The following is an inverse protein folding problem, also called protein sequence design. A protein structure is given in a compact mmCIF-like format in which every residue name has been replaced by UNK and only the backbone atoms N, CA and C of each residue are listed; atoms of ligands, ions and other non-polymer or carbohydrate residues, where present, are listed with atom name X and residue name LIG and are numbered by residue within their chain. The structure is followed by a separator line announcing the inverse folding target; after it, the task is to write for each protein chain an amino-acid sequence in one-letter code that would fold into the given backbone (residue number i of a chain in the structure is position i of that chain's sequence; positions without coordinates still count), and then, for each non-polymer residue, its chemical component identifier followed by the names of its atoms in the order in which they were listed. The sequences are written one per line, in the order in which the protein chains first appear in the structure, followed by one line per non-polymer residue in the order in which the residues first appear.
data_IF_649735844529
#
_entry.id   IF_649735844529
#
_cell.length_a   1.000
_cell.length_b   1.000
_cell.length_c   1.000
_cell.angle_alpha   90.00
_cell.angle_beta   90.00
_cell.angle_gamma   90.00
#
_symmetry.space_group_name_H-M   'P 1'
#
loop_
_entity.id
_entity.type
_entity.pdbx_description
1 polymer ?
#
# COMPACT_ATOMS: atom_id res chain seq x y z
N UNK A 1 -4.46 -3.23 -16.96
CA UNK A 1 -4.82 -2.02 -17.67
C UNK A 1 -6.39 -2.73 -17.77
N UNK A 2 -7.14 -2.72 -17.17
CA UNK A 2 -8.92 -2.54 -17.65
C UNK A 2 -9.07 -2.70 -18.63
N UNK A 3 -9.39 -3.71 -19.77
CA UNK A 3 -9.80 -4.09 -20.98
C UNK A 3 -10.95 -2.56 -21.82
N UNK A 4 -10.30 -1.71 -22.67
CA UNK A 4 -11.42 -0.99 -23.67
C UNK A 4 -12.64 -1.73 -23.89
N UNK A 5 -12.24 -2.84 -24.18
CA UNK A 5 -13.73 -3.90 -23.86
C UNK A 5 -14.77 -3.69 -23.12
N UNK A 6 -14.22 -3.03 -21.66
CA UNK A 6 -15.17 -2.78 -20.57
C UNK A 6 -15.79 -1.79 -20.44
N UNK A 7 -15.06 -0.46 -21.16
CA UNK A 7 -15.69 0.80 -21.31
C UNK A 7 -16.86 0.76 -22.91
N UNK A 8 -16.24 -0.03 -23.52
CA UNK A 8 -16.70 -0.52 -24.97
C UNK A 8 -18.47 -1.05 -24.72
N UNK A 9 -18.11 -2.21 -24.39
CA UNK A 9 -19.66 -3.06 -23.53
C UNK A 9 -20.59 -1.68 -22.67
N UNK A 10 -20.00 -1.00 -22.19
CA UNK A 10 -20.68 -0.03 -20.97
C UNK A 10 -21.28 1.88 -22.37
N UNK A 11 -20.53 1.86 -22.85
CA UNK A 11 -20.58 2.95 -23.63
C UNK A 11 -21.73 2.50 -25.30
N UNK A 12 -22.05 1.23 -25.20
CA UNK A 12 -22.44 0.38 -26.61
C UNK A 12 -24.09 -0.07 -26.04
N UNK A 13 -23.92 -0.35 -24.65
CA UNK A 13 -24.87 -0.08 -23.51
C UNK A 13 -26.20 0.87 -23.34
N UNK A 14 -24.95 2.17 -23.40
CA UNK A 14 -25.27 3.26 -23.42
C UNK A 14 -26.11 3.70 -24.67
N UNK A 15 -25.45 3.92 -25.65
CA UNK A 15 -25.91 4.23 -27.13
C UNK A 15 -27.39 3.42 -27.31
N UNK A 16 -27.72 2.10 -26.99
CA UNK A 16 -28.53 1.74 -27.01
C UNK A 16 -30.00 1.98 -26.12
N UNK A 17 -29.85 2.68 -25.21
CA UNK A 17 -30.71 3.20 -24.53
C UNK A 17 -31.31 4.56 -24.78
N UNK A 18 -30.11 5.20 -25.67
CA UNK A 18 -30.63 6.70 -26.23
C UNK A 18 -31.32 6.43 -27.32
N UNK A 19 -32.31 5.51 -27.53
CA UNK A 19 -33.19 5.09 -28.60
C UNK A 19 -34.29 6.18 -28.76
N UNK A 20 -33.91 7.34 -29.51
CA UNK A 20 -35.70 7.97 -29.79
C UNK A 20 -36.36 8.56 -28.72
N UNK A 21 -36.03 9.72 -28.49
CA UNK A 21 -37.34 10.42 -28.53
C UNK A 21 -37.68 10.65 -26.99
N UNK A 22 -36.94 10.95 -25.74
CA UNK A 22 -36.86 11.56 -24.77
C UNK A 22 -36.11 12.35 -24.15
N UNK A 23 -36.40 13.45 -23.46
CA UNK A 23 -35.21 14.18 -23.14
C UNK A 23 -34.08 13.80 -22.00
N UNK A 24 -33.03 13.83 -21.86
CA UNK A 24 -31.98 13.01 -20.76
C UNK A 24 -32.72 13.56 -19.85
N UNK A 25 -32.98 12.22 -19.29
CA UNK A 25 -32.95 12.51 -17.41
C UNK A 25 -31.57 12.42 -17.15
N UNK A 26 -31.36 13.52 -16.12
CA UNK A 26 -30.58 14.10 -15.38
C UNK A 26 -30.02 13.40 -14.36
N UNK A 27 -28.89 12.42 -14.75
CA UNK A 27 -28.03 11.63 -13.90
C UNK A 27 -27.65 12.03 -13.00
N UNK A 28 -28.61 12.31 -11.71
CA UNK A 28 -27.95 12.70 -10.42
C UNK A 28 -27.31 11.62 -9.66
N UNK A 29 -26.29 12.16 -10.15
CA UNK A 29 -25.07 10.81 -8.93
C UNK A 29 -25.40 11.32 -7.95
N UNK A 30 -26.32 10.90 -6.80
CA UNK A 30 -26.37 10.50 -5.78
C UNK A 30 -25.08 10.42 -4.96
N UNK A 31 -24.33 11.66 -4.24
CA UNK A 31 -23.37 11.88 -3.55
C UNK A 31 -23.72 11.29 -2.41
N UNK A 32 -23.53 9.96 -1.52
CA UNK A 32 -23.78 9.34 -0.17
C UNK A 32 -22.67 10.39 0.64
N UNK A 33 -22.86 10.98 2.01
CA UNK A 33 -22.47 11.14 2.86
C UNK A 33 -21.77 10.24 3.73
N UNK A 34 -20.30 10.42 4.14
CA UNK A 34 -20.48 9.24 4.94
C UNK A 34 -20.62 9.63 6.35
N UNK A 35 -21.31 8.64 7.46
CA UNK A 35 -21.48 8.58 8.70
C UNK A 35 -20.09 8.62 9.16
N UNK A 36 -19.75 9.62 10.66
CA UNK A 36 -19.25 9.71 11.67
C UNK A 36 -19.09 8.74 12.33
N UNK A 37 -17.69 8.17 12.54
CA UNK A 37 -17.33 7.76 13.84
C UNK A 37 -17.08 8.31 14.85
N UNK A 38 -17.38 7.72 16.07
CA UNK A 38 -17.96 8.57 17.71
C UNK A 38 -16.23 7.79 18.17
N UNK A 39 -15.79 9.01 18.80
CA UNK A 39 -14.62 8.85 19.79
C UNK A 39 -14.46 7.63 20.19
N UNK A 40 -15.37 7.02 21.18
CA UNK A 40 -15.75 5.75 21.90
C UNK A 40 -15.53 4.70 21.12
N UNK A 41 -15.60 4.62 19.76
CA UNK A 41 -15.33 3.44 19.04
C UNK A 41 -14.44 3.12 18.28
N UNK A 42 -13.51 4.42 18.26
CA UNK A 42 -11.92 3.93 17.36
C UNK A 42 -11.22 2.75 18.41
N UNK A 43 -10.89 2.64 19.71
CA UNK A 43 -9.84 0.94 19.73
C UNK A 43 -10.62 0.00 19.00
N UNK A 44 -11.87 -0.39 19.11
CA UNK A 44 -13.02 -1.40 18.65
C UNK A 44 -12.97 -1.22 16.84
N UNK A 45 -12.72 -0.23 16.55
CA UNK A 45 -12.74 0.07 14.82
C UNK A 45 -10.86 -0.63 14.49
N UNK A 46 -9.90 -0.24 15.34
CA UNK A 46 -8.89 -0.47 15.11
C UNK A 46 -9.01 -1.97 14.96
N UNK A 47 -9.62 -2.50 16.20
CA UNK A 47 -8.80 -4.02 16.39
C UNK A 47 -9.52 -4.81 14.78
N UNK A 48 -10.85 -4.32 14.47
CA UNK A 48 -11.60 -4.79 13.48
C UNK A 48 -10.68 -4.94 12.30
N UNK A 49 -9.75 -3.48 11.88
CA UNK A 49 -8.71 -2.90 10.44
C UNK A 49 -7.92 -4.35 11.13
N UNK A 50 -7.39 -4.35 12.01
CA UNK A 50 -6.08 -5.39 12.05
C UNK A 50 -6.76 -6.62 11.84
N UNK A 51 -7.71 -7.68 12.16
CA UNK A 51 -8.55 -8.23 11.70
C UNK A 51 -8.37 -8.89 10.72
N UNK A 52 -9.35 -7.37 10.06
CA UNK A 52 -9.70 -7.64 8.19
C UNK A 52 -8.55 -7.98 7.65
N UNK A 53 -7.51 -7.06 8.06
CA UNK A 53 -6.05 -6.90 7.33
C UNK A 53 -5.25 -8.43 7.34
N UNK A 54 -5.61 -9.07 8.51
CA UNK A 54 -5.49 -10.73 8.30
C UNK A 54 -6.21 -11.32 7.41
N UNK A 55 -7.29 -11.13 7.25
CA UNK A 55 -8.22 -11.71 6.32
C UNK A 55 -7.73 -11.58 5.06
N UNK A 56 -7.45 -10.24 4.55
CA UNK A 56 -6.62 -10.58 3.39
C UNK A 56 -7.68 -9.38 2.89
N UNK A 57 -8.23 -8.51 3.87
CA UNK A 57 -9.32 -7.52 3.17
C UNK A 57 -8.95 -5.95 3.31
N UNK A 58 -7.67 -5.71 2.28
CA UNK A 58 -6.97 -4.30 2.45
C UNK A 58 -8.06 -3.17 2.04
N UNK A 59 -9.00 -2.91 1.64
CA UNK A 59 -9.75 -1.96 1.33
C UNK A 59 -10.49 -1.85 2.19
N UNK A 60 -11.34 -2.49 2.85
CA UNK A 60 -12.25 -2.32 4.28
C UNK A 60 -11.19 -2.13 4.80
N UNK A 61 -9.65 -2.81 5.23
CA UNK A 61 -8.72 -2.66 6.22
C UNK A 61 -8.20 -0.52 6.00
N UNK A 62 -8.01 -0.36 4.81
CA UNK A 62 -8.15 1.18 4.69
C UNK A 62 -8.75 1.93 5.09
N UNK A 63 -10.30 1.36 4.62
CA UNK A 63 -11.77 2.77 4.98
C UNK A 63 -11.82 2.45 6.60
N UNK A 64 -11.73 1.26 7.09
CA UNK A 64 -12.14 1.13 8.88
C UNK A 64 -10.70 2.44 9.29
N UNK A 65 -9.48 2.62 8.65
CA UNK A 65 -7.98 3.48 8.71
C UNK A 65 -8.60 4.80 8.70
N UNK A 66 -9.39 5.36 7.59
CA UNK A 66 -9.52 6.35 7.09
C UNK A 66 -10.65 7.19 7.99
N UNK A 67 -11.40 5.93 8.70
CA UNK A 67 -12.60 6.87 9.45
C UNK A 67 -11.90 7.15 10.98
N UNK A 68 -11.17 6.10 11.15
CA UNK A 68 -10.35 6.24 12.73
C UNK A 68 -9.69 7.66 12.52
N UNK A 69 -8.85 7.86 11.00
CA UNK A 69 -7.79 9.14 11.27
C UNK A 69 -9.08 10.17 10.71
N UNK A 70 -10.25 10.63 10.74
CA UNK A 70 -11.04 11.64 10.66
C UNK A 70 -11.52 11.82 11.79
N UNK A 71 -11.54 10.78 12.75
CA UNK A 71 -11.67 11.14 14.29
C UNK A 71 -10.64 11.18 15.50
N UNK A 72 -9.45 10.91 14.90
CA UNK A 72 -8.08 11.30 14.96
C UNK A 72 -6.95 11.21 14.19
N UNK A 73 -6.44 12.84 13.52
CA UNK A 73 -5.88 12.16 11.97
C UNK A 73 -4.15 12.25 12.96
N UNK A 74 -3.83 11.68 13.90
CA UNK A 74 -2.32 11.69 14.46
C UNK A 74 -2.14 10.46 15.12
N UNK A 75 -3.51 9.35 14.80
CA UNK A 75 -3.49 7.85 15.74
C UNK A 75 -2.55 7.20 15.26
N UNK A 76 -1.32 6.96 15.89
CA UNK A 76 -0.62 6.13 15.73
C UNK A 76 -0.59 5.18 15.02
N UNK A 77 -1.51 3.92 15.57
CA UNK A 77 -1.40 2.52 15.17
C UNK A 77 -2.66 2.34 13.45
N UNK A 78 -3.15 3.63 13.43
CA UNK A 78 -4.19 3.25 12.28
C UNK A 78 -3.76 3.75 11.18
N UNK A 79 -2.48 5.20 11.00
CA UNK A 79 -1.77 5.46 10.44
C UNK A 79 -0.75 4.52 9.69
N UNK A 80 -0.36 3.32 10.16
CA UNK A 80 0.60 2.24 10.69
C UNK A 80 -0.21 1.12 9.71
N UNK A 81 -1.14 1.22 10.09
CA UNK A 81 -2.44 -0.18 9.57
C UNK A 81 -2.65 0.05 8.07
N UNK A 82 -3.00 1.74 8.18
CA UNK A 82 -3.03 2.03 6.61
C UNK A 82 -2.14 2.08 5.50
N UNK A 83 -0.49 2.25 6.34
CA UNK A 83 0.65 2.08 5.22
C UNK A 83 0.70 0.57 5.14
N UNK A 84 0.39 -0.52 5.92
CA UNK A 84 0.39 -1.65 5.38
C UNK A 84 -0.78 -2.07 4.66
N UNK A 85 -2.12 -1.84 4.90
CA UNK A 85 -3.45 -1.98 3.80
C UNK A 85 -3.01 -1.47 2.61
N UNK A 86 -2.68 -0.02 2.42
CA UNK A 86 -2.25 0.39 1.20
C UNK A 86 -1.19 -0.57 0.17
N UNK A 87 -0.13 -0.88 1.07
CA UNK A 87 0.92 -1.95 -0.21
C UNK A 87 0.24 -3.39 -0.03
N UNK A 88 -0.68 -3.84 0.82
CA UNK A 88 -1.13 -5.30 0.16
C UNK A 88 -1.90 -4.81 -0.90
N UNK A 89 -1.94 -3.71 -1.49
CA UNK A 89 -2.91 -3.75 -2.51
C UNK A 89 -2.08 -3.88 -4.17
N UNK A 90 -0.62 -3.94 -3.71
CA UNK A 90 0.02 -3.80 -5.12
C UNK A 90 0.13 -5.43 -5.55
N UNK A 91 -0.09 -6.13 -5.15
CA UNK A 91 -0.19 -7.57 -5.72
C UNK A 91 -1.83 -7.68 -6.36
N UNK A 92 -2.58 -7.27 -5.95
CA UNK A 92 -3.63 -7.17 -6.80
C UNK A 92 -3.87 -6.04 -8.18
N UNK A 93 -3.93 -5.24 -7.61
CA UNK A 93 -4.30 -3.74 -8.45
C UNK A 93 -3.05 -3.05 -8.97
N UNK A 94 -1.88 -3.20 -8.33
CA UNK A 94 -0.81 -2.42 -8.75
C UNK A 94 -0.14 -1.20 -8.37
N UNK A 95 0.78 -0.66 -8.45
CA UNK A 95 1.48 0.08 -7.45
C UNK A 95 0.82 1.06 -7.31
N UNK A 96 0.31 2.01 -8.37
CA UNK A 96 -0.53 3.23 -8.11
C UNK A 96 -2.09 3.17 -8.42
N UNK A 97 -2.46 3.99 -7.68
CA UNK A 97 -2.33 5.23 -6.60
C UNK A 97 -1.97 4.66 -5.45
N UNK A 98 -1.95 3.53 -4.86
CA UNK A 98 -1.53 3.20 -3.61
C UNK A 98 0.04 3.42 -2.77
N UNK A 99 1.05 3.46 -3.78
CA UNK A 99 2.62 3.60 -3.77
C UNK A 99 2.48 5.11 -2.88
N UNK A 100 1.99 5.81 -4.03
CA UNK A 100 2.04 7.22 -3.21
C UNK A 100 1.16 7.69 -2.38
N UNK A 101 -0.44 7.18 -1.83
CA UNK A 101 -0.45 6.88 -0.60
C UNK A 101 0.07 6.71 0.28
N UNK A 102 0.93 5.60 0.25
CA UNK A 102 1.44 4.76 1.06
C UNK A 102 2.53 5.40 1.74
N UNK A 103 3.25 6.51 0.54
CA UNK A 103 3.91 7.56 1.19
C UNK A 103 3.73 8.98 1.46
N UNK A 104 2.68 9.26 1.38
CA UNK A 104 2.15 10.19 1.83
C UNK A 104 1.91 9.73 3.81
N UNK A 105 1.07 8.66 3.74
CA UNK A 105 0.36 8.29 4.76
C UNK A 105 2.17 8.15 5.83
N UNK A 106 3.08 7.75 5.42
CA UNK A 106 4.51 7.63 5.98
C UNK A 106 5.02 9.08 6.49
N UNK A 107 4.70 9.79 5.83
CA UNK A 107 5.34 10.92 6.31
C UNK A 107 4.61 12.08 7.36
N UNK A 108 3.21 11.09 7.59
CA UNK A 108 2.20 11.82 8.57
C UNK A 108 3.10 11.07 10.17
N UNK A 109 3.79 9.81 9.81
CA UNK A 109 4.17 9.75 11.14
C UNK A 109 4.80 10.44 12.08
N UNK A 110 5.18 10.15 13.70
CA UNK A 110 5.42 11.53 14.25
C UNK A 110 7.43 11.07 14.57
N UNK A 111 7.53 9.48 15.08
CA UNK A 111 8.55 8.93 15.20
C UNK A 111 9.46 8.58 13.86
N UNK A 112 11.04 9.04 14.51
CA UNK A 112 11.80 9.12 13.35
C UNK A 112 12.18 7.24 13.22
N UNK A 113 11.86 6.64 13.77
CA UNK A 113 11.95 5.03 13.67
C UNK A 113 10.77 4.68 12.79
N UNK A 114 9.29 5.01 12.96
CA UNK A 114 7.93 4.59 12.23
C UNK A 114 8.25 4.80 10.99
N UNK A 115 8.73 6.63 10.43
CA UNK A 115 8.91 6.53 9.42
C UNK A 115 9.94 5.93 8.46
N UNK A 116 11.40 5.60 9.58
CA UNK A 116 12.00 4.82 8.28
C UNK A 116 11.84 3.61 7.99
N UNK A 117 11.13 2.85 8.97
CA UNK A 117 10.67 1.33 9.46
C UNK A 117 9.66 1.05 8.36
N UNK A 118 8.90 2.47 8.52
CA UNK A 118 7.76 1.94 7.10
C UNK A 118 8.01 2.35 5.62
N UNK A 119 8.98 3.55 5.40
CA UNK A 119 9.59 3.69 4.12
C UNK A 119 10.26 2.41 3.71
N UNK A 120 11.37 1.78 4.81
CA UNK A 120 11.34 0.27 4.23
C UNK A 120 10.68 -0.64 3.63
N UNK A 121 9.56 -0.60 4.76
CA UNK A 121 8.44 -1.50 4.23
C UNK A 121 7.70 -1.30 2.57
N UNK A 122 7.62 -0.17 2.43
CA UNK A 122 6.84 0.22 1.54
C UNK A 122 7.39 -0.13 0.24
N UNK A 123 9.09 0.11 0.46
CA UNK A 123 9.99 -0.10 -0.65
C UNK A 123 10.24 -1.44 -1.09
N UNK A 124 10.83 -2.93 0.34
CA UNK A 124 10.63 -3.87 0.18
C UNK A 124 9.34 -4.45 -1.05
N UNK A 125 7.98 -3.97 -0.31
CA UNK A 125 6.93 -4.12 -0.82
C UNK A 125 6.70 -4.10 -2.21
N UNK A 126 6.93 -2.44 -2.52
CA UNK A 126 7.27 -2.52 -4.41
C UNK A 126 8.53 -3.76 -4.74
N UNK A 127 9.67 -3.53 -4.43
CA UNK A 127 10.98 -4.69 -4.76
C UNK A 127 10.16 -5.76 -5.07
N UNK A 128 9.65 -6.71 -4.52
CA UNK A 128 8.80 -7.51 -4.24
C UNK A 128 7.92 -8.22 -5.31
N UNK A 129 7.32 -6.75 -6.06
CA UNK A 129 6.19 -6.51 -6.52
C UNK A 129 7.21 -6.19 -8.16
N UNK A 130 8.07 -5.50 -8.70
CA UNK A 130 8.78 -5.55 -9.80
C UNK A 130 9.60 -7.26 -10.03
N UNK A 131 9.79 -7.31 -8.73
CA UNK A 131 10.53 -9.21 -8.67
C UNK A 131 9.42 -9.83 -9.68
N UNK A 132 8.19 -9.89 -8.66
CA UNK A 132 7.11 -10.95 -9.63
C UNK A 132 6.93 -10.87 -11.16
N UNK A 133 7.09 -9.39 -11.29
CA UNK A 133 6.68 -9.16 -12.90
C UNK A 133 7.61 -10.19 -13.83
N UNK A 134 8.74 -10.77 -13.28
CA UNK A 134 9.80 -11.91 -14.28
C UNK A 134 10.68 -11.11 -14.83
N UNK A 135 10.29 -10.31 -16.09
CA UNK A 135 10.92 -9.55 -16.38
C UNK A 135 12.42 -9.47 -16.32
N UNK A 136 13.53 -9.30 -17.45
CA UNK A 136 15.24 -8.88 -16.66
C UNK A 136 15.45 -7.20 -16.69
N UNK A 137 14.26 -6.16 -17.35
CA UNK A 137 14.40 -4.99 -16.74
C UNK A 137 13.89 -4.88 -15.07
N UNK A 138 12.94 -5.81 -14.97
CA UNK A 138 11.74 -5.64 -13.85
C UNK A 138 13.35 -6.14 -12.29
N UNK A 139 13.71 -6.95 -12.69
CA UNK A 139 14.77 -7.63 -11.71
C UNK A 139 15.83 -6.21 -11.35
N UNK A 140 16.23 -5.91 -12.11
CA UNK A 140 16.89 -4.50 -11.86
C UNK A 140 16.63 -3.44 -11.26
N UNK A 141 15.22 -3.20 -11.35
CA UNK A 141 14.60 -2.78 -10.72
C UNK A 141 14.00 -2.93 -9.00
N UNK A 142 13.82 -4.24 -8.87
CA UNK A 142 13.44 -4.60 -7.73
C UNK A 142 15.12 -4.87 -6.75
N UNK A 143 16.08 -4.81 -7.33
CA UNK A 143 17.28 -4.93 -6.59
C UNK A 143 17.30 -3.52 -6.38
N UNK A 144 17.32 -2.28 -7.09
CA UNK A 144 17.39 -0.97 -6.48
C UNK A 144 16.14 -0.75 -5.36
N UNK A 145 15.33 -1.42 -5.54
CA UNK A 145 14.16 -0.92 -4.23
C UNK A 145 14.33 -1.76 -3.25
N UNK A 146 15.37 -3.27 -3.73
CA UNK A 146 15.45 -3.99 -2.21
C UNK A 146 16.68 -2.95 -1.56
N UNK A 147 17.65 -2.32 -2.08
CA UNK A 147 19.02 -1.74 -1.39
C UNK A 147 18.26 -0.26 -0.82
N UNK A 148 17.00 0.29 -1.23
CA UNK A 148 16.52 1.44 -0.20
C UNK A 148 16.04 0.94 0.34
N UNK A 149 15.18 0.00 0.34
CA UNK A 149 14.51 -1.02 1.64
C UNK A 149 15.45 -1.02 3.10
N UNK A 150 16.77 -1.83 2.61
CA UNK A 150 17.81 -2.00 3.56
C UNK A 150 18.12 -0.45 3.53
N UNK A 151 18.64 0.03 3.39
CA UNK A 151 18.69 1.48 3.84
C UNK A 151 17.99 1.98 4.99
N UNK A 152 16.85 1.66 4.40
CA UNK A 152 15.80 2.81 5.32
C UNK A 152 15.45 1.96 6.54
N UNK A 153 15.93 0.46 6.64
CA UNK A 153 15.64 -0.25 7.98
C UNK A 153 16.91 -0.24 8.68
N UNK A 154 18.30 0.43 7.83
CA UNK A 154 19.35 0.68 8.52
C UNK A 154 19.62 1.90 9.50
N UNK A 155 18.71 3.08 9.03
CA UNK A 155 18.18 4.15 9.16
C UNK A 155 17.72 3.95 10.83
N UNK A 156 16.50 2.88 10.62
CA UNK A 156 15.96 2.48 11.59
C UNK A 156 16.58 1.88 12.70
N UNK A 157 17.30 0.79 12.85
CA UNK A 157 18.14 0.30 13.52
C UNK A 157 19.18 1.02 14.07
N UNK A 158 19.42 2.15 13.56
CA UNK A 158 20.31 3.34 14.13
C UNK A 158 20.01 4.61 14.87
N UNK A 159 18.34 4.29 14.81
CA UNK A 159 17.47 4.94 15.82
C UNK A 159 17.09 5.25 16.72
N UNK A 160 17.69 3.63 17.39
CA UNK A 160 17.95 3.67 19.08
C UNK A 160 16.45 2.97 19.30
N UNK A 161 15.90 2.50 19.25
CA UNK A 161 14.40 1.54 19.58
C UNK A 161 15.31 0.30 20.16
N UNK A 162 15.86 0.05 21.37
CA UNK A 162 16.88 -1.07 21.48
C UNK A 162 16.14 -2.12 21.82
N UNK A 163 15.15 -2.32 21.65
CA UNK A 163 14.04 -3.26 22.38
C UNK A 163 12.99 -3.54 21.28
N UNK A 164 12.76 -2.82 20.09
CA UNK A 164 12.33 -3.24 18.82
C UNK A 164 13.69 -3.60 17.77
N UNK A 165 13.47 -4.95 17.74
CA UNK A 165 14.41 -5.63 16.17
C UNK A 165 13.42 -6.06 15.15
N UNK A 166 11.83 -4.75 15.16
CA UNK A 166 11.32 -5.62 14.08
C UNK A 166 12.15 -5.10 12.92
N UNK A 167 12.84 -4.16 12.58
CA UNK A 167 13.32 -3.16 11.64
C UNK A 167 15.23 -4.25 11.18
N UNK A 168 15.73 -5.22 12.27
CA UNK A 168 16.21 -6.10 11.79
C UNK A 168 15.74 -7.10 11.01
N UNK A 169 14.89 -7.57 11.63
CA UNK A 169 14.26 -8.97 10.71
C UNK A 169 13.72 -8.13 9.30
N UNK A 170 13.30 -7.07 9.07
CA UNK A 170 12.66 -6.98 7.91
C UNK A 170 14.41 -6.72 7.11
N UNK A 171 14.91 -6.24 7.51
CA UNK A 171 16.17 -5.78 6.74
C UNK A 171 17.05 -7.69 6.58
N UNK A 172 16.99 -8.48 7.13
CA UNK A 172 17.17 -10.15 6.89
C UNK A 172 16.37 -10.36 6.47
N UNK A 173 15.47 -10.43 6.25
CA UNK A 173 14.26 -10.74 5.09
C UNK A 173 14.66 -10.46 3.91
N UNK A 174 15.08 -9.44 3.39
CA UNK A 174 15.65 -8.53 2.52
C UNK A 174 16.88 -9.36 2.04
N UNK A 175 17.44 -9.43 2.58
CA UNK A 175 18.72 -9.92 2.80
C UNK A 175 18.81 -11.91 2.01
N UNK A 176 17.96 -12.23 2.67
CA UNK A 176 17.34 -13.98 2.61
C UNK A 176 17.01 -13.70 1.46
N UNK A 177 16.03 -12.84 1.16
CA UNK A 177 15.12 -12.97 -0.41
C UNK A 177 16.07 -12.29 -2.04
N UNK A 178 17.03 -11.98 -1.52
CA UNK A 178 18.10 -11.27 -2.91
C UNK A 178 19.07 -12.82 -2.46
N UNK A 179 19.55 -13.55 -1.39
CA UNK A 179 20.41 -14.82 -1.62
C UNK A 179 19.49 -15.94 -2.30
N UNK A 180 17.47 -16.06 -2.04
CA UNK A 180 17.46 -16.80 -2.69
C UNK A 180 17.14 -16.86 -3.89
N UNK A 181 17.27 -15.73 -4.48
CA UNK A 181 17.18 -15.67 -5.83
C UNK A 181 18.51 -15.13 -6.98
N UNK A 182 18.73 -16.28 -7.74
CA UNK A 182 20.32 -15.82 -7.90
C UNK A 182 19.87 -14.45 -9.10
N UNK A 183 18.67 -13.88 -10.45
CA UNK A 183 18.84 -13.08 -10.96
C UNK A 183 18.92 -11.64 -9.86
N UNK A 184 18.71 -12.14 -8.63
CA UNK A 184 19.07 -10.34 -7.75
C UNK A 184 20.38 -10.72 -7.20
N UNK A 185 20.91 -11.78 -7.13
CA UNK A 185 22.53 -11.64 -6.26
C UNK A 185 23.60 -11.37 -7.29
N UNK A 186 23.32 -11.67 -8.54
CA UNK A 186 24.06 -10.92 -10.09
C UNK A 186 24.39 -9.55 -9.68
N UNK A 187 23.35 -8.73 -8.88
CA UNK A 187 23.81 -7.07 -8.65
C UNK A 187 24.27 -6.82 -7.52
N UNK A 188 24.13 -7.81 -6.35
CA UNK A 188 25.07 -7.71 -5.09
C UNK A 188 26.56 -8.02 -5.30
N UNK A 189 26.43 -9.27 -5.77
CA UNK A 189 28.38 -9.33 -5.89
C UNK A 189 28.67 -8.02 -6.71
N UNK A 190 28.00 -7.23 -7.64
CA UNK A 190 28.90 -6.63 -8.94
C UNK A 190 29.15 -5.11 -7.92
N UNK A 191 28.94 -4.81 -6.57
CA UNK A 191 29.01 -3.80 -5.65
C UNK A 191 30.22 -3.91 -4.62
N UNK A 192 30.82 -4.86 -4.82
CA UNK A 192 31.72 -4.88 -3.64
C UNK A 192 33.16 -4.72 -4.22
#
# INVERSE_FOLDING_TARGET
MLDIDVKLLIVDDMRKMIGGGDQPKKMEVYMRELKTLTPEAVPSALEKAKQYRLLGEPYETESICMDILEVDPHHREALSTLVLALTDKFAYVGLQPSFDQAMDVVSRLEAAYDKSYYTGLVYERRAKFHFRQGEPEAVATAYAWFAKAMDAYDQAISGGAVDNQDAVLRWNSCVRFIESHQALKSFDAGQG
#
